data_IF_217212060511
#
_entry.id   IF_217212060511
#
_cell.length_a   1.000
_cell.length_b   1.000
_cell.length_c   1.000
_cell.angle_alpha   90.00
_cell.angle_beta   90.00
_cell.angle_gamma   90.00
#
_symmetry.space_group_name_H-M   'P 1'
#
loop_
_entity.id
_entity.type
_entity.pdbx_description
1 polymer ?
#
# COMPACT_ATOMS: atom_id res chain seq x y z
N UNK A 1 -22.32 -51.87 -37.64
CA UNK A 1 -20.94 -51.19 -36.74
C UNK A 1 -20.81 -49.83 -37.14
N UNK A 2 -21.19 -49.41 -38.57
CA UNK A 2 -20.81 -48.09 -38.86
C UNK A 2 -21.34 -46.65 -38.05
N UNK A 3 -22.66 -47.28 -37.85
CA UNK A 3 -23.91 -46.20 -36.91
C UNK A 3 -23.65 -45.74 -35.74
N UNK A 4 -22.56 -46.24 -35.12
CA UNK A 4 -22.94 -45.87 -33.68
C UNK A 4 -21.09 -45.27 -33.56
N UNK A 5 -20.45 -45.77 -34.07
CA UNK A 5 -19.55 -44.89 -34.44
C UNK A 5 -19.60 -43.37 -34.82
N UNK A 6 -20.33 -42.97 -35.52
CA UNK A 6 -21.11 -41.26 -35.82
C UNK A 6 -21.89 -40.64 -35.36
N UNK A 7 -22.32 -41.47 -34.41
CA UNK A 7 -22.97 -40.97 -33.20
C UNK A 7 -21.94 -40.73 -31.85
N UNK A 8 -21.37 -40.79 -31.52
CA UNK A 8 -20.04 -40.92 -30.56
C UNK A 8 -19.27 -40.14 -31.01
N UNK A 9 -18.66 -39.85 -32.46
CA UNK A 9 -17.62 -38.60 -33.01
C UNK A 9 -18.86 -37.11 -32.65
N UNK A 10 -20.40 -37.00 -33.02
CA UNK A 10 -21.17 -36.25 -33.06
C UNK A 10 -21.40 -35.66 -31.28
N UNK A 11 -21.65 -36.40 -30.74
CA UNK A 11 -21.59 -36.10 -28.87
C UNK A 11 -20.48 -35.75 -28.55
N UNK A 12 -18.72 -36.07 -28.81
CA UNK A 12 -17.46 -35.87 -28.73
C UNK A 12 -17.43 -33.90 -29.27
N UNK A 13 -17.93 -34.11 -30.37
CA UNK A 13 -17.85 -32.43 -31.10
C UNK A 13 -18.98 -31.73 -30.10
N UNK A 14 -20.07 -31.89 -29.82
CA UNK A 14 -21.25 -31.48 -29.15
C UNK A 14 -20.33 -30.69 -27.59
N UNK A 15 -19.85 -31.79 -27.24
CA UNK A 15 -19.26 -31.56 -25.64
C UNK A 15 -18.38 -30.53 -25.50
N UNK A 16 -17.14 -31.02 -26.93
CA UNK A 16 -16.28 -29.78 -27.29
C UNK A 16 -16.95 -28.51 -27.68
N UNK A 17 -17.53 -28.58 -28.44
CA UNK A 17 -18.46 -27.28 -28.50
C UNK A 17 -19.35 -26.64 -27.51
N UNK A 18 -19.81 -27.26 -26.55
CA UNK A 18 -20.54 -27.16 -25.05
C UNK A 18 -19.39 -26.23 -24.07
N UNK A 19 -18.24 -27.16 -23.82
CA UNK A 19 -17.08 -26.48 -22.89
C UNK A 19 -16.37 -25.13 -23.48
N UNK A 20 -15.91 -25.24 -25.22
CA UNK A 20 -15.44 -24.22 -25.88
C UNK A 20 -16.65 -23.14 -25.49
N UNK A 21 -17.83 -23.03 -25.70
CA UNK A 21 -19.17 -22.36 -25.14
C UNK A 21 -19.37 -21.78 -24.12
N UNK A 22 -19.16 -22.79 -22.97
CA UNK A 22 -18.89 -22.44 -21.33
C UNK A 22 -17.31 -21.61 -21.13
N UNK A 23 -16.54 -21.71 -21.67
CA UNK A 23 -15.46 -21.10 -21.71
C UNK A 23 -15.57 -19.76 -21.85
N UNK A 24 -16.71 -19.05 -23.64
CA UNK A 24 -16.27 -17.96 -24.03
C UNK A 24 -17.69 -17.40 -23.29
N UNK A 25 -18.59 -18.38 -22.27
CA UNK A 25 -19.27 -17.11 -21.30
C UNK A 25 -19.16 -17.00 -20.19
N UNK A 26 -18.16 -17.14 -20.15
CA UNK A 26 -17.09 -16.60 -18.66
C UNK A 26 -16.99 -15.14 -18.94
N UNK A 27 -17.77 -14.59 -18.73
CA UNK A 27 -18.09 -12.96 -19.07
C UNK A 27 -16.93 -12.84 -18.24
N UNK A 28 -15.98 -12.47 -19.24
CA UNK A 28 -14.53 -11.50 -18.45
C UNK A 28 -15.14 -10.15 -17.10
N UNK A 29 -15.37 -10.29 -16.31
CA UNK A 29 -15.80 -9.38 -15.49
C UNK A 29 -14.53 -8.47 -15.71
N UNK A 30 -14.84 -7.36 -16.46
CA UNK A 30 -13.48 -6.75 -16.77
C UNK A 30 -12.95 -6.09 -15.70
N UNK A 31 -12.21 -5.79 -14.88
CA UNK A 31 -11.56 -5.11 -14.03
C UNK A 31 -11.68 -3.77 -14.27
N UNK A 32 -12.72 -2.54 -13.75
CA UNK A 32 -12.99 -1.31 -14.00
C UNK A 32 -11.46 -0.40 -13.14
N UNK A 33 -10.62 -0.13 -13.76
CA UNK A 33 -9.20 0.26 -13.78
C UNK A 33 -9.23 1.97 -13.78
N UNK A 34 -9.31 2.40 -12.39
CA UNK A 34 -8.65 4.46 -12.51
C UNK A 34 -7.83 4.45 -12.87
N UNK A 35 -7.21 4.68 -14.20
CA UNK A 35 -5.92 5.23 -15.05
C UNK A 35 -5.98 6.67 -14.20
N UNK A 36 -7.08 7.48 -14.48
CA UNK A 36 -6.54 9.09 -14.76
C UNK A 36 -5.64 9.23 -13.15
N UNK A 37 -4.26 10.16 -13.05
CA UNK A 37 -3.67 10.54 -11.90
C UNK A 37 -5.11 11.55 -11.13
N UNK A 38 -5.67 12.25 -11.79
CA UNK A 38 -6.51 13.34 -11.14
C UNK A 38 -8.05 12.57 -10.16
N UNK A 39 -8.04 11.44 -10.35
CA UNK A 39 -9.25 10.29 -9.43
C UNK A 39 -9.54 9.07 -9.94
N UNK A 40 -9.99 8.52 -9.69
CA UNK A 40 -11.54 9.38 -7.91
C UNK A 40 -10.21 9.65 -7.08
N UNK A 41 -10.39 10.08 -6.58
CA UNK A 41 -10.13 11.14 -5.05
C UNK A 41 -11.21 11.41 -3.55
N UNK A 42 -10.52 10.53 -3.04
CA UNK A 42 -11.25 11.00 -1.45
C UNK A 42 -10.37 10.95 -0.29
N UNK A 43 -11.06 12.14 0.04
CA UNK A 43 -9.66 12.67 1.41
C UNK A 43 -10.99 13.57 2.40
N UNK A 44 -10.69 13.99 3.71
CA UNK A 44 -11.04 14.19 4.56
C UNK A 44 -10.44 14.46 6.07
N UNK A 45 -10.69 15.31 6.59
CA UNK A 45 -9.58 16.81 7.42
C UNK A 45 -10.60 16.01 8.95
N UNK A 46 -10.07 14.90 9.86
CA UNK A 46 -11.10 14.47 10.92
C UNK A 46 -9.61 15.10 12.12
N UNK A 47 -8.38 15.21 11.57
CA UNK A 47 -6.94 15.72 12.70
C UNK A 47 -7.06 16.66 12.84
N UNK A 48 -7.33 18.01 12.72
CA UNK A 48 -7.45 19.26 12.63
C UNK A 48 -7.90 19.64 14.28
N UNK A 49 -8.95 18.76 14.94
CA UNK A 49 -9.54 18.85 16.18
C UNK A 49 -8.43 18.58 17.21
N UNK A 50 -7.77 17.47 17.40
CA UNK A 50 -7.37 16.80 17.99
C UNK A 50 -5.54 17.41 17.84
N UNK A 51 -5.32 17.90 16.76
CA UNK A 51 -3.89 18.55 16.62
C UNK A 51 -4.13 19.95 16.99
N UNK A 52 -5.07 20.81 16.99
CA UNK A 52 -4.81 21.90 17.33
C UNK A 52 -4.84 22.24 18.80
N UNK A 53 -4.94 21.48 19.57
CA UNK A 53 -5.37 20.82 21.05
C UNK A 53 -3.74 20.73 21.66
N UNK A 54 -2.96 20.00 21.22
CA UNK A 54 -1.41 19.25 21.36
C UNK A 54 -0.34 20.50 20.19
N UNK A 55 0.45 20.99 21.25
CA UNK A 55 2.17 21.32 20.63
C UNK A 55 2.04 20.36 19.56
N UNK A 56 3.00 20.55 18.82
CA UNK A 56 3.83 19.82 18.08
C UNK A 56 4.79 18.83 18.81
N UNK A 57 5.32 17.32 18.65
CA UNK A 57 6.13 17.09 18.94
C UNK A 57 7.83 17.62 19.01
N UNK A 58 8.90 17.81 19.56
CA UNK A 58 9.70 18.58 19.57
C UNK A 58 10.47 18.12 18.15
N UNK A 59 11.06 18.36 17.11
CA UNK A 59 11.66 18.29 15.80
C UNK A 59 12.10 16.75 15.87
N UNK A 60 13.17 16.57 17.17
CA UNK A 60 13.95 15.49 17.55
C UNK A 60 12.89 14.26 17.73
N UNK A 61 11.81 14.28 18.22
CA UNK A 61 11.33 12.94 18.49
C UNK A 61 10.75 12.16 17.02
N UNK A 62 11.33 11.38 17.36
CA UNK A 62 11.21 9.78 15.98
C UNK A 62 9.44 10.25 15.28
N UNK A 63 9.53 10.07 14.59
CA UNK A 63 8.31 9.74 13.65
C UNK A 63 8.09 8.29 13.34
N UNK A 64 6.68 7.83 13.98
CA UNK A 64 6.71 6.35 13.34
C UNK A 64 5.28 6.14 12.17
N UNK A 65 5.94 5.38 11.48
CA UNK A 65 5.56 5.18 10.48
C UNK A 65 4.93 3.43 10.50
N UNK A 66 3.51 3.35 10.08
CA UNK A 66 3.25 2.10 10.33
C UNK A 66 2.68 1.65 8.72
N UNK A 67 2.45 0.70 8.22
CA UNK A 67 2.23 0.33 6.88
C UNK A 67 0.96 -1.21 6.91
N UNK A 68 -0.42 -1.55 6.33
CA UNK A 68 -0.88 -2.21 6.69
C UNK A 68 -1.68 -2.92 5.79
N UNK A 69 -1.41 -3.95 4.58
CA UNK A 69 -2.46 -4.21 4.03
C UNK A 69 -3.68 -4.99 4.83
N UNK A 70 -5.12 -4.41 5.03
CA UNK A 70 -6.12 -5.08 5.79
C UNK A 70 -7.18 -5.73 5.00
N UNK A 71 -6.45 -6.24 3.50
CA UNK A 71 -7.43 -7.59 3.24
C UNK A 71 -8.80 -7.25 2.67
N UNK A 72 -8.77 -6.26 2.01
CA UNK A 72 -10.23 -5.27 1.62
C UNK A 72 -11.05 -5.00 2.11
N UNK A 73 -10.86 -4.28 2.95
CA UNK A 73 -11.66 -3.99 4.34
C UNK A 73 -12.25 -4.92 5.49
N UNK A 74 -12.04 -6.51 4.63
CA UNK A 74 -13.09 -6.90 5.35
C UNK A 74 -13.38 -7.07 6.56
N UNK A 75 -12.35 -7.53 7.33
CA UNK A 75 -12.33 -7.36 9.23
C UNK A 75 -11.98 -5.41 9.53
N UNK A 76 -13.14 -4.90 8.96
CA UNK A 76 -12.45 -3.40 9.52
C UNK A 76 -12.57 -2.96 10.89
N UNK A 77 -13.44 -3.99 11.63
CA UNK A 77 -13.62 -3.40 13.00
C UNK A 77 -12.65 -4.09 14.07
N UNK A 78 -12.10 -5.55 13.73
CA UNK A 78 -11.08 -5.88 14.13
C UNK A 78 -9.98 -5.03 13.64
N UNK A 79 -9.62 -4.88 12.82
CA UNK A 79 -8.37 -3.90 12.47
C UNK A 79 -8.63 -2.51 13.27
N UNK A 80 -9.92 -1.93 13.57
CA UNK A 80 -9.89 -0.89 14.51
C UNK A 80 -9.46 -0.85 15.34
N UNK A 81 -10.46 -2.24 16.15
CA UNK A 81 -9.63 -2.62 17.49
C UNK A 81 -8.23 -2.81 17.75
N UNK A 82 -7.63 -3.51 16.90
CA UNK A 82 -6.12 -3.70 16.86
C UNK A 82 -5.21 -2.29 16.97
N UNK A 83 -5.33 -1.78 16.00
CA UNK A 83 -5.17 -0.05 15.94
C UNK A 83 -5.11 0.66 17.07
N UNK A 84 -6.15 0.35 18.21
CA UNK A 84 -6.56 1.28 19.06
C UNK A 84 -5.48 0.38 20.01
N UNK A 85 -5.54 -0.90 20.34
CA UNK A 85 -4.93 -1.83 21.68
C UNK A 85 -3.49 -1.34 21.68
N UNK A 86 -2.87 -2.02 19.99
CA UNK A 86 -1.32 -2.39 20.07
C UNK A 86 -0.49 -0.89 19.99
N UNK A 87 0.36 -0.80 20.98
CA UNK A 87 1.37 0.10 21.09
C UNK A 87 2.27 0.70 19.98
N UNK A 88 2.29 -0.63 18.63
CA UNK A 88 3.18 -0.15 17.62
C UNK A 88 1.77 1.04 16.71
N UNK A 89 0.89 1.35 17.39
CA UNK A 89 0.00 2.69 16.88
C UNK A 89 -0.19 3.66 17.37
N UNK A 90 0.40 3.69 18.93
CA UNK A 90 0.24 5.01 19.62
C UNK A 90 1.16 5.63 19.82
N UNK A 91 0.91 6.98 19.40
CA UNK A 91 1.24 8.04 18.88
C UNK A 91 2.09 8.04 17.26
N UNK A 92 0.69 7.08 16.96
CA UNK A 92 1.55 7.41 14.67
C UNK A 92 1.68 8.59 14.41
N UNK A 93 2.37 8.68 13.68
CA UNK A 93 2.78 9.88 12.73
C UNK A 93 1.89 9.58 11.02
N UNK A 94 2.29 8.36 10.67
CA UNK A 94 1.46 8.07 9.48
C UNK A 94 1.27 6.29 9.72
N UNK A 95 -0.10 6.45 8.79
CA UNK A 95 -0.60 5.34 8.71
C UNK A 95 -0.53 5.07 7.40
N UNK A 96 0.04 3.85 6.50
CA UNK A 96 -0.51 3.48 5.10
C UNK A 96 -1.17 2.27 4.89
N UNK A 97 -2.41 2.34 4.14
CA UNK A 97 -3.22 1.33 4.15
C UNK A 97 -3.25 0.66 2.96
N UNK A 98 -3.37 -0.27 2.56
CA UNK A 98 -3.54 -0.94 1.26
C UNK A 98 -4.58 -1.79 1.53
N UNK A 99 -5.27 -2.55 0.39
CA UNK A 99 -6.29 -3.30 -0.19
C UNK A 99 -8.03 -2.51 0.55
N UNK A 100 -7.73 -0.96 0.54
CA UNK A 100 -8.84 -0.55 1.34
C UNK A 100 -9.93 -0.13 0.20
N UNK A 101 -10.64 -0.08 0.39
CA UNK A 101 -12.20 0.71 0.13
C UNK A 101 -12.65 2.09 0.71
N UNK A 102 -12.59 3.30 -0.25
CA UNK A 102 -13.36 4.45 0.34
C UNK A 102 -13.93 4.75 2.27
N UNK A 103 -14.88 3.99 2.00
CA UNK A 103 -15.66 3.99 3.02
C UNK A 103 -14.87 3.16 4.32
N UNK A 104 -14.01 2.30 4.40
CA UNK A 104 -13.20 1.51 5.15
C UNK A 104 -12.31 2.22 5.72
N UNK A 105 -11.78 3.42 4.91
CA UNK A 105 -10.47 4.44 5.27
C UNK A 105 -10.99 5.48 5.82
N UNK A 106 -12.29 5.93 5.59
CA UNK A 106 -13.35 6.80 5.97
C UNK A 106 -13.55 6.51 7.73
N UNK A 107 -13.95 5.47 7.95
CA UNK A 107 -14.49 4.33 9.17
C UNK A 107 -13.19 4.70 10.16
N UNK A 108 -11.96 4.15 9.68
CA UNK A 108 -11.24 3.78 10.31
C UNK A 108 -10.33 5.78 10.63
N UNK A 109 -10.61 6.40 9.57
CA UNK A 109 -9.75 8.43 9.87
C UNK A 109 -10.97 8.68 11.05
N UNK A 110 -11.87 8.38 10.91
CA UNK A 110 -12.98 9.22 11.68
C UNK A 110 -12.73 8.66 13.12
N UNK A 111 -12.89 7.67 13.22
CA UNK A 111 -12.47 6.59 14.13
C UNK A 111 -11.29 6.92 15.29
N UNK A 112 -10.20 7.17 14.81
CA UNK A 112 -9.53 7.79 14.88
C UNK A 112 -8.85 8.92 15.05
N UNK A 113 -9.35 10.06 14.38
CA UNK A 113 -9.17 11.53 14.38
C UNK A 113 -8.15 11.86 13.53
N UNK A 114 -8.27 11.16 12.36
CA UNK A 114 -7.03 11.47 11.48
C UNK A 114 -7.69 12.07 9.92
N UNK A 115 -6.35 12.77 9.59
CA UNK A 115 -6.34 13.55 8.29
C UNK A 115 -6.45 11.86 7.28
N UNK A 116 -6.82 11.87 5.93
CA UNK A 116 -6.34 10.92 5.09
C UNK A 116 -6.70 11.96 3.52
N UNK A 117 -6.22 10.85 2.60
CA UNK A 117 -6.11 10.47 1.30
C UNK A 117 -6.18 9.14 0.91
N UNK A 118 -7.14 9.19 -0.14
CA UNK A 118 -7.35 7.62 -0.44
C UNK A 118 -7.58 7.58 -2.24
N UNK A 119 -6.68 6.64 -3.09
CA UNK A 119 -7.07 6.98 -4.15
C UNK A 119 -7.29 5.38 -4.58
N UNK A 120 -8.33 5.07 -5.24
CA UNK A 120 -8.43 3.60 -5.09
C UNK A 120 -7.53 3.68 -6.77
N UNK A 121 -7.66 2.07 -7.44
CA UNK A 121 -6.81 2.01 -8.30
C UNK A 121 -7.07 1.05 -9.64
N UNK A 122 -8.58 0.18 -8.71
CA UNK A 122 -9.56 0.31 -9.67
C UNK A 122 -10.62 -1.02 -8.54
N UNK A 123 -11.85 -1.14 -9.53
CA UNK A 123 -12.57 -1.96 -8.83
C UNK A 123 -12.89 -3.43 -9.14
N UNK A 124 -12.40 -3.95 -7.91
CA UNK A 124 -12.91 -5.45 -7.75
C UNK A 124 -13.60 -6.36 -8.69
N UNK A 125 -13.51 -7.14 -9.49
CA UNK A 125 -14.35 -7.50 -10.31
C UNK A 125 -15.23 -8.64 -9.20
N UNK A 126 -15.04 -9.05 -8.09
CA UNK A 126 -16.12 -10.08 -7.24
C UNK A 126 -16.46 -9.71 -6.53
N UNK A 127 -16.18 -8.24 -5.94
CA UNK A 127 -16.72 -7.79 -5.02
C UNK A 127 -17.20 -6.17 -5.16
N UNK A 128 -17.10 -6.10 -6.62
CA UNK A 128 -17.95 -4.74 -6.73
C UNK A 128 -16.96 -3.44 -5.91
N UNK A 129 -16.26 -3.60 -5.22
CA UNK A 129 -15.75 -2.28 -4.14
C UNK A 129 -14.63 -1.79 -5.03
N UNK A 130 -14.26 -0.78 -4.55
CA UNK A 130 -13.05 -0.29 -4.91
C UNK A 130 -11.86 -1.07 -4.17
N UNK A 131 -10.22 -0.63 -4.78
CA UNK A 131 -9.36 -1.17 -4.15
C UNK A 131 -8.25 -0.61 -4.08
N UNK A 132 -7.70 0.16 -3.26
CA UNK A 132 -6.74 0.77 -3.64
C UNK A 132 -5.81 0.81 -2.28
N UNK A 133 -4.84 2.65 -2.03
CA UNK A 133 -4.01 3.00 -0.48
C UNK A 133 -4.48 3.93 -0.73
N UNK A 134 -4.17 4.07 1.24
CA UNK A 134 -4.92 5.36 1.89
C UNK A 134 -3.23 5.44 2.79
N UNK A 135 -3.17 7.00 2.78
CA UNK A 135 -2.56 7.84 3.72
C UNK A 135 -3.29 8.37 4.79
N UNK A 136 -3.19 7.72 5.81
CA UNK A 136 -3.52 8.67 6.86
C UNK A 136 -2.57 9.39 8.08
N UNK A 137 -2.92 10.42 8.93
CA UNK A 137 -2.23 11.27 9.36
C UNK A 137 -2.66 12.03 10.48
N UNK A 138 -2.32 12.10 11.83
CA UNK A 138 -3.07 13.10 12.82
C UNK A 138 -2.65 14.51 12.32
N UNK A 139 -1.52 14.81 11.70
CA UNK A 139 -1.15 15.64 10.56
C UNK A 139 -1.61 15.98 9.54
N UNK A 140 -1.63 17.39 9.50
CA UNK A 140 -1.81 17.74 7.55
C UNK A 140 -1.28 16.90 6.92
N UNK A 141 -2.15 17.04 5.66
CA UNK A 141 -1.80 16.15 4.65
C UNK A 141 -1.70 17.45 3.28
N UNK A 142 -0.46 17.78 2.37
CA UNK A 142 -0.82 18.14 1.40
C UNK A 142 -0.36 17.81 0.37
N UNK A 143 -0.23 18.49 -0.68
CA UNK A 143 0.60 17.89 -2.39
C UNK A 143 0.38 16.57 -2.52
N UNK A 144 -1.25 16.01 -2.03
CA UNK A 144 -1.14 14.54 -2.37
C UNK A 144 -1.85 14.36 -3.46
N UNK A 145 -1.38 13.33 -4.35
CA UNK A 145 -1.69 12.61 -5.55
C UNK A 145 -1.31 11.35 -6.00
N UNK A 146 -1.87 10.70 -7.07
CA UNK A 146 -2.08 9.19 -7.70
C UNK A 146 -0.67 9.40 -8.60
N UNK A 147 -0.43 8.37 -8.56
CA UNK A 147 0.40 7.90 -9.65
C UNK A 147 0.62 6.66 -9.76
N UNK A 148 -0.50 6.32 -11.08
CA UNK A 148 -0.72 5.38 -12.28
C UNK A 148 0.48 4.38 -12.34
N UNK A 149 0.54 3.18 -12.33
CA UNK A 149 1.61 1.97 -12.29
C UNK A 149 1.32 1.53 -13.35
N UNK A 150 2.49 1.26 -14.40
CA UNK A 150 2.14 0.83 -15.70
C UNK A 150 2.04 -0.59 -15.82
N UNK A 151 1.48 -1.61 -16.07
CA UNK A 151 1.58 -3.13 -16.63
C UNK A 151 0.52 -3.74 -15.43
N UNK A 152 -0.69 -3.88 -16.23
CA UNK A 152 -1.99 -4.57 -15.47
C UNK A 152 -1.84 -5.69 -15.11
N UNK A 153 -2.20 -6.14 -13.83
CA UNK A 153 -1.95 -7.83 -13.50
C UNK A 153 -2.29 -8.88 -15.20
N UNK A 154 -1.35 -9.37 -15.13
CA UNK A 154 -1.76 -10.49 -16.68
C UNK A 154 -2.88 -11.54 -16.87
N UNK A 155 -3.68 -11.70 -15.21
CA UNK A 155 -5.16 -12.44 -15.20
C UNK A 155 -6.26 -11.81 -15.03
N UNK A 156 -5.97 -10.75 -13.99
CA UNK A 156 -7.18 -10.25 -13.44
C UNK A 156 -7.51 -8.65 -14.44
N UNK A 157 -6.46 -8.20 -15.35
CA UNK A 157 -6.37 -6.94 -15.84
C UNK A 157 -6.52 -5.82 -14.52
N UNK A 158 -6.39 -6.07 -13.83
CA UNK A 158 -6.29 -4.92 -12.57
C UNK A 158 -4.86 -4.38 -12.76
N UNK A 159 -5.07 -2.57 -12.90
CA UNK A 159 -4.00 -1.98 -12.90
C UNK A 159 -3.40 -1.59 -11.37
N UNK A 160 -2.36 -0.95 -10.85
CA UNK A 160 -2.08 -0.42 -9.12
C UNK A 160 -1.69 0.98 -9.28
N UNK A 161 -2.04 1.75 -8.69
CA UNK A 161 -1.41 2.67 -8.31
C UNK A 161 -0.99 3.31 -6.73
N UNK A 162 -0.22 4.39 -6.94
CA UNK A 162 0.64 4.97 -5.55
C UNK A 162 -0.10 6.28 -5.34
N UNK A 163 -0.51 6.24 -4.13
CA UNK A 163 -1.09 7.34 -3.16
C UNK A 163 -0.16 7.97 -2.82
N UNK A 164 0.58 9.17 -2.86
CA UNK A 164 1.27 10.11 -2.16
C UNK A 164 1.17 11.24 -1.88
N UNK A 165 1.23 11.83 -0.27
CA UNK A 165 0.82 13.11 0.38
C UNK A 165 2.49 13.65 1.02
N UNK A 166 2.37 14.72 1.16
CA UNK A 166 2.87 14.87 2.03
C UNK A 166 2.65 15.42 3.57
N UNK A 167 3.34 15.11 4.84
CA UNK A 167 2.77 15.26 6.04
C UNK A 167 3.71 15.95 6.70
N UNK A 168 3.03 17.04 7.10
CA UNK A 168 3.42 18.20 7.87
C UNK A 168 3.53 18.05 9.38
N UNK A 169 4.37 17.67 9.76
CA UNK A 169 4.67 17.75 11.49
C UNK A 169 5.92 19.16 11.88
N UNK A 170 4.60 20.07 12.38
CA UNK A 170 5.76 20.89 12.72
C UNK A 170 6.61 21.29 11.72
N UNK A 171 7.62 21.63 11.89
CA UNK A 171 8.35 22.57 10.21
C UNK A 171 8.79 21.17 9.43
N UNK A 172 9.03 19.89 9.94
CA UNK A 172 8.83 18.80 9.01
C UNK A 172 8.73 18.49 8.36
N UNK A 173 8.54 18.35 6.91
CA UNK A 173 7.84 17.70 5.62
C UNK A 173 8.49 16.31 5.33
N UNK A 174 7.54 15.13 5.52
CA UNK A 174 7.90 13.79 5.11
C UNK A 174 6.62 13.75 4.14
N UNK A 175 7.30 13.23 2.95
CA UNK A 175 6.52 12.98 1.42
C UNK A 175 6.69 11.03 1.62
N UNK A 176 5.37 10.92 2.00
CA UNK A 176 4.63 9.63 2.22
C UNK A 176 4.56 9.44 0.67
N UNK A 177 4.44 8.04 0.80
CA UNK A 177 4.53 6.95 -0.59
C UNK A 177 3.81 5.45 -0.15
N UNK A 178 2.36 5.22 -0.80
CA UNK A 178 2.11 4.14 -0.38
C UNK A 178 1.30 3.15 -1.67
N UNK A 179 1.48 1.90 -1.94
CA UNK A 179 1.43 0.84 -2.56
C UNK A 179 1.11 -0.48 -2.43
N UNK A 180 0.52 -1.01 -3.52
CA UNK A 180 0.32 -2.73 -3.62
C UNK A 180 0.30 -2.68 -4.47
N UNK A 181 1.95 -3.26 -4.63
CA UNK A 181 2.32 -3.98 -6.66
C UNK A 181 1.39 -4.91 -6.46
N UNK A 182 1.43 -5.70 -8.13
CA UNK A 182 0.79 -6.87 -8.22
C UNK A 182 1.59 -7.83 -7.59
N UNK A 183 1.05 -8.94 -7.12
CA UNK A 183 1.07 -10.05 -6.30
C UNK A 183 2.18 -11.19 -7.87
N UNK A 184 3.06 -11.86 -7.21
CA UNK A 184 4.19 -12.55 -7.60
C UNK A 184 3.39 -13.08 -8.92
N UNK A 185 4.17 -13.30 -9.96
CA UNK A 185 4.21 -13.46 -11.11
C UNK A 185 2.95 -12.66 -12.14
N UNK A 186 2.19 -12.08 -11.76
CA UNK A 186 1.35 -11.58 -12.25
C UNK A 186 1.84 -10.34 -13.33
N UNK A 187 2.97 -9.68 -12.93
CA UNK A 187 3.83 -8.94 -13.86
C UNK A 187 5.07 -9.77 -13.90
N UNK A 188 6.07 -9.33 -14.83
CA UNK A 188 7.56 -9.37 -15.07
C UNK A 188 8.13 -9.24 -14.00
N UNK A 189 9.75 -9.74 -14.04
CA UNK A 189 10.67 -9.01 -12.88
C UNK A 189 10.63 -7.65 -13.45
N UNK A 190 10.82 -6.87 -15.17
CA UNK A 190 11.29 -5.71 -15.48
C UNK A 190 9.97 -4.59 -15.17
N UNK A 191 9.33 -5.58 -15.54
CA UNK A 191 7.47 -4.79 -15.43
C UNK A 191 7.25 -3.97 -13.35
N UNK A 192 7.82 -5.22 -12.45
CA UNK A 192 8.15 -4.53 -11.32
C UNK A 192 9.15 -3.89 -11.08
N UNK A 193 10.16 -3.94 -11.46
CA UNK A 193 11.20 -2.77 -11.68
C UNK A 193 11.17 -1.56 -12.44
N UNK A 194 10.56 -1.00 -13.15
CA UNK A 194 9.69 -0.40 -13.89
C UNK A 194 8.97 0.41 -12.57
N UNK A 195 7.66 -0.24 -12.38
CA UNK A 195 7.13 0.35 -11.12
C UNK A 195 7.88 0.66 -9.93
N UNK A 196 8.78 0.21 -9.58
CA UNK A 196 9.59 0.51 -8.52
C UNK A 196 10.56 2.11 -9.01
N UNK A 197 10.90 2.05 -10.41
CA UNK A 197 11.35 2.93 -10.71
C UNK A 197 11.03 4.46 -10.87
N UNK A 198 9.55 4.75 -11.27
CA UNK A 198 8.97 4.86 -11.04
C UNK A 198 8.27 6.02 -9.97
N UNK A 199 8.26 5.13 -8.70
CA UNK A 199 8.33 5.74 -7.50
C UNK A 199 9.53 6.04 -7.04
N UNK A 200 10.54 6.24 -7.43
CA UNK A 200 11.76 6.36 -6.75
C UNK A 200 12.33 7.66 -7.62
N UNK A 201 11.91 7.91 -9.17
CA UNK A 201 11.82 9.08 -9.87
C UNK A 201 10.93 10.39 -9.67
N UNK A 202 9.76 9.74 -8.78
CA UNK A 202 8.99 10.55 -8.33
C UNK A 202 9.50 11.52 -7.12
N UNK A 203 9.83 10.34 -6.33
CA UNK A 203 10.51 10.81 -5.23
C UNK A 203 11.59 12.07 -5.48
N UNK A 204 12.61 11.18 -5.88
CA UNK A 204 13.84 12.95 -6.26
C UNK A 204 13.49 13.81 -6.58
N UNK A 205 12.04 14.26 -7.37
CA UNK A 205 11.56 15.85 -7.96
C UNK A 205 11.43 16.76 -6.34
N UNK A 206 11.81 16.23 -5.30
CA UNK A 206 11.59 17.29 -4.41
C UNK A 206 12.89 16.79 -3.42
N UNK A 207 13.01 17.79 -2.65
CA UNK A 207 14.13 18.05 -1.07
C UNK A 207 13.25 16.92 0.43
N UNK A 208 12.04 17.12 0.06
CA UNK A 208 11.33 16.11 1.24
C UNK A 208 11.98 15.29 2.10
N UNK A 209 12.09 14.78 3.14
CA UNK A 209 12.51 13.57 3.95
C UNK A 209 11.14 12.66 3.04
N UNK A 210 11.84 11.24 2.65
CA UNK A 210 10.49 10.70 2.39
C UNK A 210 10.43 9.26 2.94
N UNK A 211 9.11 8.55 2.85
CA UNK A 211 9.00 7.66 2.89
C UNK A 211 8.50 6.81 2.05
N UNK A 212 8.51 5.36 2.26
CA UNK A 212 8.06 4.79 0.83
C UNK A 212 7.41 3.01 1.48
N UNK A 213 6.01 3.29 1.89
CA UNK A 213 5.83 1.99 2.69
C UNK A 213 4.57 0.93 2.02
N UNK A 214 4.31 -0.34 2.08
CA UNK A 214 3.15 -1.15 1.72
C UNK A 214 3.52 -2.24 1.39
N UNK A 215 2.89 -3.11 0.46
CA UNK A 215 2.52 -4.19 0.06
C UNK A 215 3.09 -4.47 -1.14
N UNK A 216 4.60 -5.09 -0.98
CA UNK A 216 5.19 -5.10 -2.26
C UNK A 216 5.28 -6.54 -2.97
N UNK A 217 4.58 -6.95 -2.42
CA UNK A 217 4.06 -8.57 -3.47
C UNK A 217 5.73 -9.57 -3.37
N UNK A 218 6.75 -9.00 -2.83
CA UNK A 218 8.25 -9.76 -2.71
C UNK A 218 9.35 -8.82 -2.39
N UNK A 219 10.46 -9.36 -1.69
CA UNK A 219 11.61 -8.58 -1.43
C UNK A 219 12.85 -8.08 -2.27
N UNK A 220 12.56 -8.66 -3.54
CA UNK A 220 13.13 -8.18 -5.01
C UNK A 220 13.10 -7.07 -4.50
N UNK A 221 12.36 -6.21 -4.74
CA UNK A 221 11.91 -4.95 -4.68
C UNK A 221 13.07 -3.77 -3.84
N UNK A 222 14.17 -4.63 -2.68
CA UNK A 222 14.26 -3.75 -1.99
C UNK A 222 16.05 -3.51 -2.10
N UNK A 223 16.48 -4.34 -3.24
CA UNK A 223 17.65 -4.04 -4.21
C UNK A 223 17.36 -2.30 -5.09
N UNK A 224 16.64 -2.70 -5.56
CA UNK A 224 16.10 -1.35 -6.33
C UNK A 224 15.92 0.10 -5.87
N UNK A 225 15.57 -0.16 -4.95
CA UNK A 225 15.15 1.00 -3.48
C UNK A 225 16.19 1.32 -3.27
N UNK A 226 17.44 0.51 -2.92
CA UNK A 226 18.84 0.52 -1.93
C UNK A 226 19.94 1.32 -3.46
N UNK A 227 19.77 1.11 -4.59
CA UNK A 227 20.04 1.82 -5.78
C UNK A 227 19.73 3.29 -5.92
N UNK A 228 18.21 3.02 -5.65
CA UNK A 228 17.75 4.66 -5.36
C UNK A 228 18.26 5.55 -4.16
N UNK A 229 19.18 5.25 -3.49
CA UNK A 229 19.38 6.11 -2.42
C UNK A 229 18.17 5.57 -1.03
N UNK A 230 17.85 4.58 -1.10
CA UNK A 230 16.95 4.16 0.41
C UNK A 230 17.84 3.43 0.66
N UNK A 231 17.47 3.68 2.38
CA UNK A 231 17.48 2.51 3.45
C UNK A 231 16.21 1.67 3.41
N UNK A 232 16.55 0.40 3.45
CA UNK A 232 15.17 -0.39 3.56
C UNK A 232 15.26 -0.89 5.24
N UNK A 233 13.85 -0.43 5.59
CA UNK A 233 14.19 -0.65 7.33
C UNK A 233 13.38 -1.71 7.97
N UNK A 234 12.40 -2.49 6.83
CA UNK A 234 12.33 -3.75 6.82
C UNK A 234 12.88 -4.97 6.96
N UNK A 235 14.45 -4.53 6.50
CA UNK A 235 14.61 -5.96 5.79
C UNK A 235 14.94 -7.28 6.65
N UNK A 236 15.15 -6.84 7.71
CA UNK A 236 15.58 -7.93 8.75
C UNK A 236 13.96 -8.25 9.56
N UNK A 237 12.98 -7.92 9.10
CA UNK A 237 11.58 -8.22 9.94
C UNK A 237 11.46 -9.87 8.91
N UNK A 238 10.93 -10.20 10.01
CA UNK A 238 10.08 -11.98 10.01
C UNK A 238 8.97 -11.42 8.77
N UNK A 239 8.59 -12.72 8.13
CA UNK A 239 7.57 -13.18 7.77
C UNK A 239 6.41 -11.96 7.61
N UNK A 240 5.43 -11.27 6.94
CA UNK A 240 4.14 -10.55 6.79
C UNK A 240 3.09 -11.04 6.83
N UNK A 241 3.10 -11.95 5.70
CA UNK A 241 2.03 -13.14 5.29
C UNK A 241 1.89 -14.26 6.32
N UNK A 242 0.18 -14.56 6.61
CA UNK A 242 -0.27 -15.36 7.48
C UNK A 242 -0.59 -16.60 6.04
N UNK A 243 -0.53 -17.72 6.78
CA UNK A 243 -0.89 -18.99 6.31
C UNK A 243 -0.06 -20.02 5.44
N UNK A 244 -0.13 -20.43 4.25
CA UNK A 244 0.65 -20.94 3.19
C UNK A 244 1.78 -19.87 2.66
N UNK A 245 3.01 -19.55 3.56
CA UNK A 245 3.40 -18.41 3.06
C UNK A 245 3.93 -17.75 4.09
N UNK A 246 3.85 -18.26 5.48
CA UNK A 246 4.04 -17.34 6.79
C UNK A 246 5.60 -16.48 7.03
N UNK A 247 6.54 -17.30 6.17
CA UNK A 247 7.74 -17.21 6.10
C UNK A 247 8.30 -15.71 4.96
N UNK A 248 7.17 -15.07 4.13
CA UNK A 248 7.37 -14.74 3.06
C UNK A 248 7.07 -12.83 3.76
N UNK A 249 7.81 -12.49 3.53
CA UNK A 249 7.97 -10.76 3.77
C UNK A 249 7.49 -9.78 2.73
N UNK A 250 6.07 -9.36 2.28
CA UNK A 250 5.46 -8.85 1.52
C UNK A 250 5.75 -7.41 1.85
N UNK A 251 5.01 -6.73 2.82
CA UNK A 251 5.39 -5.16 3.53
C UNK A 251 6.62 -5.40 3.71
N UNK A 252 6.57 -3.74 3.51
CA UNK A 252 8.19 -2.84 3.35
C UNK A 252 8.14 -1.64 3.47
N UNK A 253 8.88 -1.05 4.24
CA UNK A 253 9.10 0.67 4.40
C UNK A 253 10.41 0.61 3.92
N UNK A 254 11.11 1.74 3.51
CA UNK A 254 11.97 2.97 2.33
C UNK A 254 12.12 3.77 2.80
N UNK A 255 13.22 4.39 3.20
CA UNK A 255 13.29 5.87 3.57
C UNK A 255 14.44 6.60 2.95
N UNK A 256 14.73 8.05 2.87
CA UNK A 256 15.69 8.93 2.47
C UNK A 256 15.40 9.53 2.77
N UNK A 257 16.89 10.76 3.55
CA UNK A 257 16.92 11.63 4.69
C UNK A 257 16.61 11.07 5.80
N UNK A 258 16.13 10.13 6.08
CA UNK A 258 15.49 9.59 7.26
C UNK A 258 16.79 8.81 7.90
N UNK A 259 16.78 8.05 9.12
CA UNK A 259 17.62 7.32 9.60
C UNK A 259 16.67 6.38 10.78
N UNK A 260 17.16 5.11 11.31
CA UNK A 260 16.09 4.43 12.07
C UNK A 260 16.29 5.50 13.56
N UNK A 261 15.81 5.68 14.38
CA UNK A 261 15.34 6.17 15.47
C UNK A 261 16.83 5.38 16.68
N UNK A 262 17.11 6.06 17.18
CA UNK A 262 18.46 5.39 18.11
C UNK A 262 18.30 4.61 19.54
N UNK A 263 16.94 4.86 19.42
CA UNK A 263 16.81 4.00 20.92
C UNK A 263 15.61 3.34 20.66
N UNK A 264 16.12 1.86 21.39
CA UNK A 264 15.30 0.84 21.33
C UNK A 264 15.25 0.02 19.65
N UNK A 265 13.83 -0.59 19.67
CA UNK A 265 13.71 -1.52 18.42
C UNK A 265 13.08 -0.12 17.47
N UNK A 266 13.77 0.08 16.82
CA UNK A 266 13.49 0.76 15.21
C UNK A 266 12.50 0.34 14.08
N UNK A 267 12.12 -0.86 14.16
CA UNK A 267 11.11 -1.43 13.52
C UNK A 267 10.72 -2.94 14.18
N UNK A 268 9.30 -3.11 13.52
CA UNK A 268 8.61 -4.40 14.01
C UNK A 268 7.49 -4.58 13.04
N UNK A 269 6.62 -6.12 13.75
CA UNK A 269 5.47 -6.58 12.89
C UNK A 269 4.63 -6.72 14.00
N UNK A 270 3.44 -6.47 13.59
CA UNK A 270 2.37 -7.04 14.72
C UNK A 270 1.35 -8.09 14.14
N UNK A 271 0.53 -8.65 14.98
CA UNK A 271 0.15 -9.39 14.76
C UNK A 271 -1.15 -9.33 14.58
N UNK A 272 -1.97 -9.28 13.22
CA UNK A 272 -3.12 -9.08 12.44
C UNK A 272 -4.20 -9.49 13.79
N UNK A 273 -4.16 -10.25 14.50
CA UNK A 273 -5.42 -10.40 15.38
C UNK A 273 -6.48 -11.01 14.94
N UNK A 274 -6.31 -11.56 13.74
CA UNK A 274 -7.79 -11.84 13.02
C UNK A 274 -8.28 -10.63 11.63
N UNK A 275 -7.35 -10.08 11.75
CA UNK A 275 -8.06 -8.12 10.87
C UNK A 275 -7.65 -8.51 9.74
N UNK A 276 -6.46 -9.07 9.15
CA UNK A 276 -6.04 -9.59 8.20
C UNK A 276 -5.18 -10.29 8.14
N UNK A 277 -4.61 -11.26 6.82
CA UNK A 277 -3.80 -11.95 6.65
C UNK A 277 -2.02 -11.64 6.35
N UNK A 278 -2.18 -9.71 6.45
CA UNK A 278 -1.03 -9.35 6.55
C UNK A 278 -0.87 -8.86 8.24
N UNK A 279 0.22 -9.10 8.37
CA UNK A 279 1.00 -8.50 9.64
C UNK A 279 1.13 -6.47 9.31
N UNK A 280 0.61 -6.02 10.39
CA UNK A 280 1.26 -4.61 10.11
C UNK A 280 2.56 -4.40 10.70
N UNK A 281 2.95 -3.41 9.50
CA UNK A 281 4.76 -3.32 9.97
C UNK A 281 5.22 -1.87 10.44
N UNK A 282 5.64 -1.85 11.18
CA UNK A 282 6.06 -0.12 11.93
C UNK A 282 7.50 -0.25 11.95
N UNK A 283 8.02 0.75 11.84
CA UNK A 283 9.13 1.69 11.51
C UNK A 283 9.15 3.05 12.89
N UNK A 284 10.00 3.42 13.56
CA UNK A 284 10.77 5.00 14.05
C UNK A 284 11.83 5.21 13.44
N UNK A 285 11.30 6.26 12.80
CA UNK A 285 12.68 7.12 11.90
C UNK A 285 13.01 8.62 12.79
N UNK A 286 14.08 9.00 12.45
CA UNK A 286 14.78 10.61 12.92
C UNK A 286 15.30 11.25 11.73
N UNK A 287 15.44 11.95 11.17
CA UNK A 287 15.92 12.91 10.01
C UNK A 287 17.58 12.66 10.21
N UNK A 288 17.63 12.35 9.24
CA UNK A 288 19.62 12.45 9.26
C UNK A 288 20.22 13.59 9.63
N UNK A 289 21.39 13.59 10.32
CA UNK A 289 21.37 15.17 10.79
C UNK A 289 22.55 16.02 10.08
N UNK A 290 22.47 15.06 8.50
CA UNK A 290 23.33 15.44 7.57
C UNK A 290 22.66 16.92 6.53
N UNK A 291 21.37 17.17 6.64
CA UNK A 291 20.90 18.08 5.72
C UNK A 291 21.18 19.62 6.31
N UNK A 292 22.72 20.04 5.95
CA UNK A 292 23.31 20.81 6.11
C UNK A 292 22.66 22.21 6.30
N UNK A 293 22.47 22.82 7.09
CA UNK A 293 22.48 24.45 6.90
C UNK A 293 23.26 25.01 5.96
N UNK A 294 23.10 24.85 5.07
CA UNK A 294 23.34 25.71 3.18
C UNK A 294 22.60 26.72 3.53
N UNK A 295 21.95 27.52 4.11
CA UNK A 295 21.63 28.73 3.84
C UNK A 295 22.13 29.73 3.61
N UNK A 296 22.91 29.78 2.59
CA UNK A 296 23.34 30.95 1.92
C UNK A 296 22.96 32.34 2.78
N UNK A 297 24.20 33.17 3.71
CA UNK A 297 23.48 34.53 3.85
C UNK A 297 24.06 34.94 2.59
#
# INVERSE_FOLDING_TARGET
MRSRERIRTRAVLLLLAAVAAGLATASCLSTRNFKDPAGPRYDGNYGAAAARETAPPPPTSPWRVVTFNIAFAREIDRALALIRSDEAFQALDILMLQEMDSAGVERIAKALGLNYVYYPSAVHPKHDREFGSAILSPWPLTEYKKIPLPHAAFLTRASRAVTSAVVQRGSLRVRAYTVHLPAPGAVSYDQRKEQVRIMAADAAKSGDLVVIGGDFNGRVVGGWFRDAGFLWLTEKLPGTARGFGHWWSYDHVFARGLRPAASGSAAGAVDPAGASDHRAVWVLLEPATDVRTERKR
#
